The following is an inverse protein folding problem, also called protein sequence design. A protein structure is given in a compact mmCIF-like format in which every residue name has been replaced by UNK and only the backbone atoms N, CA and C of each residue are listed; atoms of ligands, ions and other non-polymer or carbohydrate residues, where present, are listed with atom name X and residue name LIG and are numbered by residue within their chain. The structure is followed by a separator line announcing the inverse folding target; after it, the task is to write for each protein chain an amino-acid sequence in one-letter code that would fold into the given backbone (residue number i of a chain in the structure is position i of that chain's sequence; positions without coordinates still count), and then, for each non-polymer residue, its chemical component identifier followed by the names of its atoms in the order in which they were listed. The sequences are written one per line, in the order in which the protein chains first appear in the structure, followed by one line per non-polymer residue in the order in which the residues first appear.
data_IF_611266041775
#
_entry.id   IF_611266041775
#
_cell.length_a   1.000
_cell.length_b   1.000
_cell.length_c   1.000
_cell.angle_alpha   90.00
_cell.angle_beta   90.00
_cell.angle_gamma   90.00
#
_symmetry.space_group_name_H-M   'P 1'
#
loop_
_entity.id
_entity.type
_entity.pdbx_description
1 polymer ?
#
# COMPACT_ATOMS: atom_id res chain seq x y z
N UNK A 1 -7.41 17.98 -14.77
CA UNK A 1 -6.17 18.29 -13.97
C UNK A 1 -6.29 18.20 -12.67
N UNK A 2 -6.11 17.07 -11.61
CA UNK A 2 -6.08 17.39 -10.03
C UNK A 2 -4.95 17.33 -9.49
N UNK A 3 -5.00 18.30 -8.45
CA UNK A 3 -3.93 19.14 -7.77
C UNK A 3 -3.32 18.18 -7.33
N UNK A 4 -1.90 18.98 -7.05
CA UNK A 4 -0.91 17.29 -6.08
C UNK A 4 -1.61 17.11 -4.91
N UNK A 5 -2.23 17.80 -4.05
CA UNK A 5 -2.78 18.01 -3.11
C UNK A 5 -3.98 17.00 -2.64
N UNK A 6 -4.61 17.36 -4.09
CA UNK A 6 -6.14 16.24 -4.12
C UNK A 6 -5.45 14.59 -4.52
N UNK A 7 -4.32 14.62 -5.13
CA UNK A 7 -4.12 13.23 -6.21
C UNK A 7 -3.49 12.54 -4.46
N UNK A 8 -3.12 13.54 -3.64
CA UNK A 8 -2.21 12.76 -2.26
C UNK A 8 -3.34 12.45 -1.21
N UNK A 9 -4.26 13.40 -1.29
CA UNK A 9 -5.34 12.58 -0.41
C UNK A 9 -6.28 11.48 -0.88
N UNK A 10 -6.67 11.76 -2.20
CA UNK A 10 -6.87 10.12 -3.21
C UNK A 10 -6.12 9.35 -2.43
N UNK A 11 -5.14 9.38 -2.97
CA UNK A 11 -4.04 7.95 -2.47
C UNK A 11 -4.27 7.67 -0.64
N UNK A 12 -4.12 8.44 -0.16
CA UNK A 12 -4.07 8.56 1.39
C UNK A 12 -5.55 7.70 1.65
N UNK A 13 -6.70 8.22 0.86
CA UNK A 13 -8.16 7.49 1.46
C UNK A 13 -8.06 6.14 1.34
N UNK A 14 -7.28 5.90 -0.37
CA UNK A 14 -7.36 4.57 -1.08
C UNK A 14 -6.91 3.82 0.30
N UNK A 15 -5.63 4.27 0.74
CA UNK A 15 -4.67 3.13 1.71
C UNK A 15 -5.48 2.84 2.62
N UNK A 16 -5.98 3.70 2.85
CA UNK A 16 -7.20 3.81 4.75
C UNK A 16 -7.76 2.51 3.91
N UNK A 17 -8.71 2.46 2.86
CA UNK A 17 -9.60 1.45 2.68
C UNK A 17 -8.98 0.10 2.51
N UNK A 18 -7.75 0.00 3.03
CA UNK A 18 -7.65 -1.50 2.06
C UNK A 18 -7.49 -2.16 3.55
N UNK A 19 -7.43 -3.40 3.67
CA UNK A 19 -7.28 -4.54 4.45
C UNK A 19 -6.10 -3.67 5.79
N UNK A 20 -6.39 -4.33 6.59
CA UNK A 20 -4.86 -3.95 7.89
C UNK A 20 -3.93 -4.62 7.32
N UNK A 21 -3.22 -5.71 6.55
CA UNK A 21 -2.26 -5.92 6.34
C UNK A 21 -1.78 -5.82 5.50
N UNK A 22 -2.11 -5.39 4.04
CA UNK A 22 -1.92 -4.65 3.12
C UNK A 22 -1.70 -3.20 3.42
N UNK A 23 -2.86 -2.75 4.44
CA UNK A 23 -2.10 -0.90 4.62
C UNK A 23 -1.00 -1.32 5.38
N UNK A 24 -0.64 -2.20 6.37
CA UNK A 24 0.82 -1.78 7.16
C UNK A 24 2.05 -2.49 6.18
N UNK A 25 1.75 -3.25 5.39
CA UNK A 25 2.69 -3.44 4.28
C UNK A 25 2.83 -2.29 3.31
N UNK A 26 1.97 -1.63 2.95
CA UNK A 26 2.30 -0.53 2.45
C UNK A 26 2.97 0.86 3.01
N UNK A 27 2.80 1.09 4.12
CA UNK A 27 3.09 2.30 4.62
C UNK A 27 4.72 1.86 5.58
N UNK A 28 4.82 0.50 5.78
CA UNK A 28 6.44 0.11 6.70
C UNK A 28 7.11 0.12 5.14
N UNK A 29 6.90 0.00 3.91
CA UNK A 29 7.79 -0.04 2.66
C UNK A 29 7.94 1.27 2.09
N UNK A 30 6.54 2.08 2.08
CA UNK A 30 7.07 3.80 1.50
C UNK A 30 7.19 4.53 2.30
N UNK A 31 6.61 4.73 3.92
CA UNK A 31 7.15 5.22 4.56
C UNK A 31 7.88 5.28 5.39
N UNK A 32 8.47 4.13 6.07
CA UNK A 32 9.37 3.62 7.44
C UNK A 32 10.34 3.25 5.77
N UNK A 33 10.37 2.73 4.27
CA UNK A 33 11.62 3.07 3.50
C UNK A 33 12.39 1.18 4.11
N UNK A 34 11.28 0.55 4.18
CA UNK A 34 11.55 -1.17 4.76
C UNK A 34 11.58 -1.86 3.09
N UNK A 35 12.85 -2.70 3.72
CA UNK A 35 12.81 -3.76 2.41
C UNK A 35 11.56 -4.91 2.71
N UNK A 36 11.55 -5.63 1.84
CA UNK A 36 9.91 -6.82 1.50
C UNK A 36 10.90 -7.63 2.95
N UNK A 37 12.03 -8.15 2.95
CA UNK A 37 12.61 -8.74 4.01
C UNK A 37 12.02 -8.10 5.48
N UNK A 38 12.61 -7.18 5.83
CA UNK A 38 12.61 -6.08 6.88
C UNK A 38 11.19 -6.09 7.17
N UNK A 39 10.45 -6.04 6.39
CA UNK A 39 8.85 -5.60 6.75
C UNK A 39 8.45 -7.75 7.20
N UNK A 40 9.05 -8.28 6.55
CA UNK A 40 8.33 -9.73 7.14
C UNK A 40 8.92 -10.27 8.32
N UNK A 41 10.45 -8.92 8.50
CA UNK A 41 10.69 -9.60 10.12
C UNK A 41 9.95 -9.00 10.97
N UNK A 42 9.43 -7.85 10.54
CA UNK A 42 8.25 -7.12 11.45
C UNK A 42 7.26 -7.84 11.46
N UNK A 43 6.51 -8.22 10.40
CA UNK A 43 4.98 -8.55 10.43
C UNK A 43 4.85 -10.37 10.86
N UNK A 44 6.64 -10.78 11.36
CA UNK A 44 6.77 -12.51 11.43
C UNK A 44 5.75 -13.22 10.08
N UNK A 45 6.05 -12.57 8.58
CA UNK A 45 5.66 -12.93 7.78
C UNK A 45 7.33 -13.36 6.92
N UNK A 46 6.88 -14.61 5.80
CA UNK A 46 7.34 -14.53 4.81
C UNK A 46 7.77 -13.47 4.23
N UNK A 47 8.80 -13.35 3.59
CA UNK A 47 9.05 -12.96 2.35
C UNK A 47 8.38 -12.44 1.11
N UNK A 48 7.53 -13.94 0.59
CA UNK A 48 7.23 -14.24 -0.58
C UNK A 48 5.56 -13.69 0.23
N UNK A 49 5.67 -14.17 1.21
CA UNK A 49 3.95 -13.30 1.83
C UNK A 49 3.85 -11.98 1.71
N UNK A 50 4.83 -11.03 2.17
CA UNK A 50 4.66 -9.64 1.85
C UNK A 50 4.39 -8.83 0.20
N UNK A 51 5.51 -9.84 -0.55
CA UNK A 51 5.66 -9.50 -1.88
C UNK A 51 4.09 -9.48 -2.65
N UNK A 52 3.33 -10.64 -1.91
CA UNK A 52 2.04 -11.29 -2.15
C UNK A 52 0.88 -9.99 -1.71
N UNK A 53 1.49 -9.51 -0.53
CA UNK A 53 0.33 -8.19 0.21
C UNK A 53 0.59 -7.31 -0.49
N UNK A 54 1.70 -6.71 -1.09
CA UNK A 54 1.82 -5.24 -1.60
C UNK A 54 1.57 -5.55 -3.15
N UNK A 55 1.51 -6.94 -3.95
CA UNK A 55 0.88 -6.87 -5.11
C UNK A 55 -0.49 -6.53 -5.01
N UNK A 56 -1.35 -7.62 -3.99
CA UNK A 56 -3.00 -7.25 -3.99
C UNK A 56 -2.95 -5.72 -3.37
N UNK A 57 -2.15 -4.84 -2.67
CA UNK A 57 -2.68 -3.67 -2.08
C UNK A 57 -2.26 -2.59 -3.52
N UNK A 58 -1.37 -2.59 -4.56
CA UNK A 58 -1.08 -1.87 -5.60
C UNK A 58 -2.09 -2.27 -6.44
N UNK A 59 -2.93 -3.49 -6.83
CA UNK A 59 -3.77 -4.09 -7.43
C UNK A 59 -5.38 -3.29 -7.07
N UNK A 60 -5.82 -2.90 -5.99
CA UNK A 60 -6.84 -2.63 -5.46
C UNK A 60 -6.68 -0.88 -5.14
N UNK A 61 -5.46 -0.20 -4.94
CA UNK A 61 -5.24 1.15 -5.29
C UNK A 61 -5.46 1.41 -6.75
N UNK A 62 -5.14 0.32 -7.80
CA UNK A 62 -5.05 0.82 -9.39
C UNK A 62 -6.22 0.62 -8.99
N UNK A 63 -7.13 -0.29 -9.02
CA UNK A 63 -8.61 -0.27 -9.05
C UNK A 63 -9.49 1.10 -8.73
N UNK A 64 -9.00 1.39 -7.66
CA UNK A 64 -9.43 2.66 -6.91
C UNK A 64 -9.68 3.62 -7.70
N UNK A 65 -8.26 4.04 -7.83
CA UNK A 65 -7.52 5.03 -8.93
C UNK A 65 -8.25 5.35 -10.34
N UNK A 66 -8.73 4.22 -10.67
CA UNK A 66 -9.29 3.95 -12.15
C UNK A 66 -10.57 4.54 -12.13
N UNK A 67 -11.23 4.11 -11.01
CA UNK A 67 -12.96 4.47 -10.93
C UNK A 67 -12.95 5.99 -10.53
N UNK A 68 -12.11 7.11 -10.42
CA UNK A 68 -12.34 8.32 -10.10
C UNK A 68 -12.24 9.11 -11.13
N UNK A 69 -11.81 8.55 -12.71
CA UNK A 69 -11.51 8.85 -13.61
C UNK A 69 -12.63 9.45 -14.36
#
# INVERSE_FOLDING_TARGET
ILARGEVKKILKDAIEALPEKEKLVLSLYYYEELTMKEIGCVLNLTESRVCQLHSQAVLRLRGRVKELR
#
